data_IF_889114082324
#
_entry.id   IF_889114082324
#
_cell.length_a   1.000
_cell.length_b   1.000
_cell.length_c   1.000
_cell.angle_alpha   90.00
_cell.angle_beta   90.00
_cell.angle_gamma   90.00
#
_symmetry.space_group_name_H-M   'P 1'
#
loop_
_entity.id
_entity.type
_entity.pdbx_description
1 polymer ?
#
# COMPACT_ATOMS: atom_id res chain seq x y z
N UNK A 1 -19.60 -9.36 0.21
CA UNK A 1 -18.47 -9.42 -0.04
C UNK A 1 -17.59 -10.10 -1.01
N UNK A 2 -17.34 -11.50 -1.29
CA UNK A 2 -16.96 -11.91 -2.12
C UNK A 2 -16.50 -10.82 -3.51
N UNK A 3 -18.18 -10.57 -3.99
CA UNK A 3 -18.11 -9.95 -4.91
C UNK A 3 -17.41 -8.37 -5.35
N UNK A 4 -17.74 -8.02 -4.35
CA UNK A 4 -16.68 -6.43 -3.40
C UNK A 4 -15.49 -6.69 -3.77
N UNK A 5 -14.85 -7.36 -3.02
CA UNK A 5 -13.38 -7.57 -3.02
C UNK A 5 -12.82 -8.32 -4.28
N UNK A 6 -13.32 -8.82 -5.03
CA UNK A 6 -13.18 -9.29 -6.25
C UNK A 6 -13.42 -8.31 -7.18
N UNK A 7 -14.54 -7.36 -6.91
CA UNK A 7 -14.53 -6.25 -8.31
C UNK A 7 -13.19 -4.97 -7.52
N UNK A 8 -13.15 -4.91 -6.44
CA UNK A 8 -12.34 -3.62 -5.83
C UNK A 8 -10.95 -4.38 -6.35
N UNK A 9 -10.70 -5.82 -6.54
CA UNK A 9 -8.86 -6.43 -6.61
C UNK A 9 -9.04 -5.77 -8.20
N UNK A 10 -10.03 -5.93 -8.87
CA UNK A 10 -9.95 -6.27 -10.66
C UNK A 10 -9.83 -5.14 -10.45
N UNK A 11 -10.36 -3.73 -10.33
CA UNK A 11 -10.41 -2.05 -10.34
C UNK A 11 -8.72 -1.93 -10.36
N UNK A 12 -8.29 -2.35 -9.02
CA UNK A 12 -7.10 -1.98 -8.58
C UNK A 12 -6.25 -2.19 -9.54
N UNK A 13 -6.04 -3.48 -9.54
CA UNK A 13 -4.81 -4.31 -11.03
C UNK A 13 -4.95 -3.85 -12.03
N UNK A 14 -6.32 -3.71 -12.81
CA UNK A 14 -6.26 -3.12 -14.26
C UNK A 14 -5.84 -1.57 -13.58
N UNK A 15 -5.87 -0.95 -12.55
CA UNK A 15 -5.67 0.65 -12.92
C UNK A 15 -4.22 0.91 -12.74
N UNK A 16 -3.53 -0.15 -11.77
CA UNK A 16 -1.93 -0.16 -11.71
C UNK A 16 -1.30 -0.40 -12.72
N UNK A 17 -1.97 -1.51 -13.30
CA UNK A 17 -1.21 -1.99 -14.83
C UNK A 17 -1.38 -1.01 -15.87
N UNK A 18 -2.33 -0.25 -15.99
CA UNK A 18 -2.09 0.85 -17.26
C UNK A 18 -1.39 2.08 -16.52
N UNK A 19 -0.79 2.17 -15.01
CA UNK A 19 -0.16 3.11 -14.79
C UNK A 19 1.07 2.89 -15.10
N UNK A 20 1.61 1.17 -14.22
CA UNK A 20 2.62 1.43 -14.76
C UNK A 20 3.51 0.85 -15.68
N UNK A 21 2.14 0.56 -17.05
CA UNK A 21 2.81 0.07 -18.46
C UNK A 21 3.27 2.28 -18.87
N UNK A 22 2.39 3.50 -18.39
CA UNK A 22 2.34 4.49 -18.60
C UNK A 22 4.22 5.11 -18.38
N UNK A 23 4.48 4.93 -16.83
CA UNK A 23 5.63 4.79 -16.25
C UNK A 23 6.78 4.05 -17.47
N UNK A 24 6.40 2.89 -17.16
CA UNK A 24 7.71 1.99 -18.36
C UNK A 24 7.46 2.38 -19.79
N UNK A 25 6.71 3.29 -20.32
CA UNK A 25 6.83 3.57 -21.88
C UNK A 25 8.17 4.85 -21.49
N UNK A 26 7.45 6.00 -20.42
CA UNK A 26 8.94 7.08 -19.74
C UNK A 26 10.36 6.48 -19.49
N UNK A 27 10.34 5.28 -19.74
CA UNK A 27 11.64 4.66 -19.05
C UNK A 27 12.00 4.91 -17.61
N UNK A 28 10.86 5.84 -17.27
CA UNK A 28 10.95 5.65 -15.72
C UNK A 28 10.61 4.06 -14.74
N UNK A 29 11.95 3.51 -14.83
CA UNK A 29 11.40 2.08 -14.46
C UNK A 29 11.73 1.85 -12.70
N UNK A 30 12.51 2.85 -11.94
CA UNK A 30 12.66 3.05 -10.75
C UNK A 30 11.16 3.79 -10.23
N UNK A 31 10.10 4.36 -10.84
CA UNK A 31 9.14 4.75 -10.46
C UNK A 31 7.77 3.96 -10.15
N UNK A 32 7.98 3.15 -11.71
CA UNK A 32 7.11 1.99 -11.84
C UNK A 32 7.40 0.74 -10.61
N UNK A 33 8.82 0.17 -10.35
CA UNK A 33 9.07 -0.28 -9.45
C UNK A 33 8.33 0.25 -8.08
N UNK A 34 8.72 1.09 -7.63
CA UNK A 34 8.25 1.83 -6.10
C UNK A 34 6.41 1.90 -6.27
N UNK A 35 5.61 2.02 -7.50
CA UNK A 35 4.73 2.67 -7.34
C UNK A 35 3.86 1.19 -7.63
N UNK A 36 4.27 0.14 -8.46
CA UNK A 36 4.01 -1.15 -8.41
C UNK A 36 4.28 -1.68 -6.53
N UNK A 37 5.36 -1.44 -5.98
CA UNK A 37 5.18 -2.22 -4.54
C UNK A 37 4.28 -1.47 -3.94
N UNK A 38 4.49 -0.42 -3.83
CA UNK A 38 3.23 0.51 -3.22
C UNK A 38 1.68 0.33 -3.20
N UNK A 39 1.60 -0.33 -4.72
CA UNK A 39 -0.57 -0.36 -5.20
C UNK A 39 -0.35 -1.54 -4.22
N UNK A 40 0.53 -3.02 -4.87
CA UNK A 40 0.54 -4.33 -4.17
C UNK A 40 0.64 -4.38 -2.53
N UNK A 41 1.39 -3.37 -1.78
CA UNK A 41 0.96 -3.42 -0.45
C UNK A 41 -0.18 -3.22 -0.13
N UNK A 42 -0.80 -1.70 -1.10
CA UNK A 42 -2.67 -0.90 -0.62
C UNK A 42 -2.99 -2.07 -0.74
N UNK A 43 -3.26 -2.74 -1.97
CA UNK A 43 -4.35 -3.78 -2.59
C UNK A 43 -4.36 -4.80 -1.49
N UNK A 44 -2.81 -5.69 -0.98
CA UNK A 44 -3.12 -6.15 0.16
C UNK A 44 -4.27 -6.14 1.82
N UNK A 45 -3.58 -4.99 2.26
CA UNK A 45 -4.10 -4.24 3.04
C UNK A 45 -5.31 -3.73 3.05
N UNK A 46 -5.83 -3.41 1.88
CA UNK A 46 -7.57 -2.99 1.31
C UNK A 46 -8.12 -4.33 1.38
N UNK A 47 -7.79 -5.64 0.51
CA UNK A 47 -7.79 -6.47 0.67
C UNK A 47 -8.57 -7.12 1.81
N UNK A 48 -7.23 -7.02 2.46
CA UNK A 48 -7.63 -7.72 4.62
C UNK A 48 -8.79 -6.96 4.96
N UNK A 49 -8.66 -5.53 4.82
CA UNK A 49 -9.90 -4.65 5.73
C UNK A 49 -11.08 -5.05 5.27
N UNK A 50 -11.11 -4.84 3.88
CA UNK A 50 -12.55 -5.58 3.14
C UNK A 50 -13.13 -7.05 3.57
N UNK A 51 -12.18 -8.17 4.37
CA UNK A 51 -12.19 -8.98 4.41
C UNK A 51 -12.32 -9.49 5.91
N UNK A 52 -12.50 -7.97 7.16
CA UNK A 52 -12.80 -7.88 8.16
C UNK A 52 -12.09 -7.96 9.07
N UNK A 53 -10.77 -8.49 8.40
CA UNK A 53 -9.58 -8.79 9.60
C UNK A 53 -9.06 -7.86 10.42
N UNK A 54 -9.35 -7.74 11.82
CA UNK A 54 -9.14 -6.95 12.50
C UNK A 54 -7.40 -6.75 11.89
N UNK A 55 -7.04 -5.54 11.32
CA UNK A 55 -5.69 -5.10 11.25
C UNK A 55 -5.49 -4.59 12.67
N UNK A 56 -4.35 -4.91 13.27
CA UNK A 56 -3.83 -3.86 14.53
C UNK A 56 -3.53 -2.73 13.81
N UNK A 57 -3.84 -1.39 14.37
CA UNK A 57 -4.09 -0.40 13.91
C UNK A 57 -3.31 0.29 13.70
N UNK A 58 -2.84 1.14 12.21
CA UNK A 58 -2.06 1.13 11.84
C UNK A 58 -1.06 2.03 12.48
N UNK A 59 -1.76 2.85 13.60
CA UNK A 59 -1.08 3.07 14.84
C UNK A 59 0.23 2.83 15.22
N UNK A 60 0.08 1.55 15.41
CA UNK A 60 0.79 0.44 16.01
C UNK A 60 2.11 0.12 15.36
N UNK A 61 2.25 -0.06 13.65
CA UNK A 61 3.60 0.09 13.21
C UNK A 61 4.51 1.66 13.03
N UNK A 62 3.17 2.42 13.02
CA UNK A 62 3.70 3.84 12.87
C UNK A 62 4.37 4.29 13.86
N UNK A 63 3.67 3.88 15.28
CA UNK A 63 4.43 4.17 16.57
C UNK A 63 5.63 3.60 17.03
N UNK A 64 5.89 2.28 15.55
CA UNK A 64 7.03 1.66 16.23
C UNK A 64 8.01 1.97 15.67
N UNK A 65 8.14 2.54 14.09
CA UNK A 65 9.00 3.33 13.33
C UNK A 65 9.21 4.50 14.53
N UNK A 66 8.35 5.49 13.98
CA UNK A 66 8.62 7.19 14.48
C UNK A 66 8.27 7.28 16.39
N UNK A 67 8.33 6.04 17.21
CA UNK A 67 8.63 6.26 18.70
C UNK A 67 9.94 6.26 18.57
N UNK A 68 10.81 5.45 18.10
CA UNK A 68 12.16 5.71 18.78
C UNK A 68 13.18 7.29 17.95
N UNK A 69 12.33 7.90 17.01
CA UNK A 69 13.03 9.62 16.10
C UNK A 69 12.14 10.01 16.82
N UNK A 70 10.80 10.06 17.89
CA UNK A 70 10.40 10.91 18.65
C UNK A 70 11.19 11.45 19.52
N UNK A 71 11.64 9.99 20.75
CA UNK A 71 12.32 10.07 21.52
C UNK A 71 13.45 10.91 21.41
N UNK A 72 14.32 10.29 20.17
CA UNK A 72 15.76 10.76 20.02
C UNK A 72 15.66 12.43 19.84
N UNK A 73 14.31 12.96 19.13
CA UNK A 73 14.25 14.39 19.13
C UNK A 73 13.84 15.01 20.21
N UNK A 74 13.08 14.39 21.22
CA UNK A 74 12.52 14.69 22.56
C UNK A 74 13.52 14.43 23.91
N UNK A 75 14.74 13.95 23.41
CA UNK A 75 15.73 13.91 24.35
C UNK A 75 15.60 13.07 25.43
N UNK A 76 14.38 12.18 25.42
CA UNK A 76 13.83 11.20 26.56
C UNK A 76 14.01 10.01 26.32
#
# INVERSE_FOLDING_TARGET
MITQISGFVILIVVWSFIKIRSLLVKQQTKEAAVYGGLMGVSAVIGSLLMAGVDLPSLVVPYEIIFQPIGKMILGQ
#
